data_IF_484051656644
#
_entry.id   IF_484051656644
#
_cell.length_a   1.000
_cell.length_b   1.000
_cell.length_c   1.000
_cell.angle_alpha   90.00
_cell.angle_beta   90.00
_cell.angle_gamma   90.00
#
_symmetry.space_group_name_H-M   'P 1'
#
loop_
_entity.id
_entity.type
_entity.pdbx_description
1 polymer ?
#
# COMPACT_ATOMS: atom_id res chain seq x y z
N UNK A 1 18.32 6.52 -4.87
CA UNK A 1 17.02 6.71 -5.39
C UNK A 1 16.78 8.05 -4.21
N UNK A 2 16.88 9.29 -4.68
CA UNK A 2 16.80 10.39 -4.08
C UNK A 2 14.87 10.69 -4.35
N UNK A 3 14.27 10.22 -3.22
CA UNK A 3 12.62 10.94 -3.21
C UNK A 3 12.58 11.73 -2.94
N UNK A 4 12.17 13.09 -3.89
CA UNK A 4 12.26 14.28 -3.54
C UNK A 4 11.00 14.30 -2.43
N UNK A 5 11.50 15.66 -1.67
CA UNK A 5 10.89 15.94 -0.76
C UNK A 5 9.62 16.16 -0.74
N UNK A 6 9.16 16.66 -1.77
CA UNK A 6 7.77 17.63 -2.13
C UNK A 6 6.75 16.00 -2.01
N UNK A 7 7.37 15.00 -2.42
CA UNK A 7 6.55 13.48 -2.78
C UNK A 7 6.43 13.06 -1.59
N UNK A 8 7.01 12.77 -0.48
CA UNK A 8 7.41 12.38 0.70
C UNK A 8 6.08 13.28 1.03
N UNK A 9 6.04 14.42 1.19
CA UNK A 9 4.56 15.12 1.51
C UNK A 9 3.42 14.98 1.10
N UNK A 10 3.18 14.72 0.21
CA UNK A 10 2.11 14.47 -1.16
C UNK A 10 1.52 13.29 -0.35
N UNK A 11 2.34 11.99 -0.30
CA UNK A 11 2.52 11.02 -0.36
C UNK A 11 1.60 10.92 1.56
N UNK A 12 1.84 11.60 2.24
CA UNK A 12 1.59 11.89 3.22
C UNK A 12 0.56 12.54 3.95
N UNK A 13 0.26 13.68 3.02
CA UNK A 13 -1.25 14.31 2.49
C UNK A 13 -1.99 13.27 2.53
N UNK A 14 -1.63 12.34 1.83
CA UNK A 14 -3.07 11.69 0.40
C UNK A 14 -3.41 10.10 2.07
N UNK A 15 -2.47 10.01 2.91
CA UNK A 15 -2.13 9.32 4.23
C UNK A 15 -3.21 9.75 4.74
N UNK A 16 -2.89 10.94 5.55
CA UNK A 16 -3.87 11.90 6.39
C UNK A 16 -5.63 12.16 5.74
N UNK A 17 -5.34 12.12 4.64
CA UNK A 17 -7.01 12.81 3.86
C UNK A 17 -7.97 11.25 3.82
N UNK A 18 -6.82 9.78 4.58
CA UNK A 18 -7.55 8.97 3.98
C UNK A 18 -8.42 8.75 5.74
N UNK A 19 -9.78 9.42 5.68
CA UNK A 19 -10.62 9.49 6.72
C UNK A 19 -10.66 8.33 7.36
N UNK A 20 -11.00 7.66 8.71
CA UNK A 20 -10.96 6.41 9.47
C UNK A 20 -11.36 5.13 8.45
N UNK A 21 -12.98 5.27 8.08
CA UNK A 21 -13.61 4.04 7.18
C UNK A 21 -12.62 3.74 5.94
N UNK A 22 -12.29 4.83 5.02
CA UNK A 22 -11.85 4.83 3.99
C UNK A 22 -10.46 3.99 4.26
N UNK A 23 -9.31 4.41 5.38
CA UNK A 23 -8.49 4.02 5.69
C UNK A 23 -8.44 2.30 5.92
N UNK A 24 -9.69 1.73 6.53
CA UNK A 24 -10.20 0.11 6.90
C UNK A 24 -10.67 -0.46 5.54
N UNK A 25 -11.36 0.44 4.44
CA UNK A 25 -11.48 -0.18 3.19
C UNK A 25 -10.06 -0.56 2.47
N UNK A 26 -9.22 0.72 2.69
CA UNK A 26 -8.05 0.25 2.26
C UNK A 26 -6.47 -0.28 2.55
N UNK A 27 -7.16 -1.06 3.80
CA UNK A 27 -6.52 -2.01 4.70
C UNK A 27 -6.88 -3.53 4.39
N UNK A 28 -8.53 -3.68 3.87
CA UNK A 28 -8.83 -4.73 3.30
C UNK A 28 -9.04 -5.08 1.87
N UNK A 29 -8.74 -4.14 1.10
CA UNK A 29 -8.35 -4.36 -0.51
C UNK A 29 -7.09 -4.70 -0.22
N UNK A 30 -6.07 -4.09 0.41
CA UNK A 30 -4.25 -4.54 0.02
C UNK A 30 -4.18 -5.86 0.58
N UNK A 31 -4.89 -6.17 1.81
CA UNK A 31 -4.71 -7.62 1.96
C UNK A 31 -5.11 -8.90 0.99
N UNK A 32 -6.54 -8.48 0.54
CA UNK A 32 -6.66 -9.01 -0.30
C UNK A 32 -6.53 -9.25 -1.69
N UNK A 33 -5.09 -8.39 -1.92
CA UNK A 33 -4.70 -8.05 -3.20
C UNK A 33 -3.58 -8.73 -2.53
N UNK A 34 -2.79 -8.83 -1.61
CA UNK A 34 -1.86 -9.68 -1.30
C UNK A 34 -2.10 -11.24 -1.33
N UNK A 35 -2.72 -11.67 -1.30
CA UNK A 35 -4.10 -13.24 -1.22
C UNK A 35 -3.44 -13.70 -2.68
N UNK A 36 -4.16 -12.50 -3.73
CA UNK A 36 -3.97 -12.71 -4.84
C UNK A 36 -3.19 -13.29 -5.63
N UNK A 37 -2.25 -12.08 -5.04
CA UNK A 37 -0.39 -11.59 -6.17
C UNK A 37 -0.20 -13.06 -5.46
N UNK A 38 0.18 -13.51 -4.11
CA UNK A 38 0.27 -15.08 -3.95
C UNK A 38 0.17 -15.69 -5.03
N UNK A 39 -1.26 -16.00 -5.41
CA UNK A 39 -1.81 -16.83 -6.59
C UNK A 39 -1.21 -16.63 -8.11
N UNK A 40 -0.62 -15.56 -8.07
CA UNK A 40 -0.02 -15.09 -9.91
C UNK A 40 1.16 -16.15 -9.52
N UNK A 41 1.41 -16.64 -10.91
CA UNK A 41 3.25 -17.17 -11.04
C UNK A 41 4.04 -16.07 -10.97
N UNK A 42 3.57 -14.97 -11.23
CA UNK A 42 5.19 -14.00 -11.08
C UNK A 42 5.24 -13.16 -9.99
N UNK A 43 6.45 -13.23 -9.62
CA UNK A 43 7.01 -13.28 -8.19
C UNK A 43 7.22 -11.68 -7.78
N UNK A 44 6.97 -10.68 -8.56
CA UNK A 44 7.03 -9.49 -8.29
C UNK A 44 5.65 -8.69 -7.89
N UNK A 45 4.20 -9.66 -8.28
CA UNK A 45 3.10 -9.23 -7.98
C UNK A 45 2.96 -9.62 -6.22
N UNK A 46 3.60 -9.91 -5.79
CA UNK A 46 3.75 -10.52 -4.24
C UNK A 46 4.33 -9.71 -3.44
N UNK A 47 5.66 -9.02 -4.01
CA UNK A 47 7.10 -8.42 -3.77
C UNK A 47 5.96 -6.77 -3.89
N UNK A 48 4.94 -6.34 -4.91
CA UNK A 48 4.84 -5.12 -4.91
C UNK A 48 3.34 -5.13 -4.18
N UNK A 49 2.70 -6.32 -4.41
CA UNK A 49 1.49 -6.25 -2.44
C UNK A 49 2.42 -6.42 -1.52
N UNK A 50 3.65 -6.60 -1.44
CA UNK A 50 3.98 -6.34 0.31
C UNK A 50 4.15 -5.01 0.29
N UNK A 51 5.00 -4.55 -0.28
CA UNK A 51 4.96 -2.76 -0.85
C UNK A 51 3.94 -2.12 -0.45
N UNK A 52 3.14 -2.36 -0.81
CA UNK A 52 1.45 -1.60 -1.01
C UNK A 52 1.82 -1.95 0.63
N UNK A 53 1.41 -3.13 1.30
CA UNK A 53 1.01 -3.53 2.72
C UNK A 53 1.83 -3.16 3.68
N UNK A 54 3.26 -2.93 3.80
CA UNK A 54 4.25 -1.71 4.16
C UNK A 54 3.87 -0.29 4.22
N UNK A 55 3.71 0.17 3.02
CA UNK A 55 3.35 1.36 2.95
C UNK A 55 2.06 2.11 3.65
N UNK A 56 1.32 1.22 4.54
CA UNK A 56 -0.25 1.80 4.73
C UNK A 56 -0.03 1.08 6.14
N UNK A 57 1.23 0.11 6.68
CA UNK A 57 1.18 0.32 8.04
C UNK A 57 0.55 -1.29 8.17
N UNK A 58 0.37 -1.69 7.34
CA UNK A 58 -0.15 -3.64 7.76
C UNK A 58 0.68 -4.49 7.48
N UNK A 59 1.18 -5.17 8.70
CA UNK A 59 2.06 -6.14 9.29
C UNK A 59 1.93 -7.32 7.95
#
# INVERSE_FOLDING_TARGET
IVMNGWMLRLIALILAALSGPLKEELIKFAKTFREQARQTKNPYDDFAADIICWLLGIP
#
